data_IF_575663086305
#
_entry.id   IF_575663086305
#
_cell.length_a   1.000
_cell.length_b   1.000
_cell.length_c   1.000
_cell.angle_alpha   90.00
_cell.angle_beta   90.00
_cell.angle_gamma   90.00
#
_symmetry.space_group_name_H-M   'P 1'
#
loop_
_entity.id
_entity.type
_entity.pdbx_description
1 polymer ?
#
# COMPACT_ATOMS: atom_id res chain seq x y z
N UNK A 1 2.59 13.19 -5.05
CA UNK A 1 1.38 14.06 -5.20
C UNK A 1 0.08 13.19 -4.38
N UNK A 2 -0.59 14.34 -4.08
CA UNK A 2 -1.93 14.11 -3.20
C UNK A 2 -3.04 14.11 -3.97
N UNK A 3 -3.57 12.85 -3.86
CA UNK A 3 -4.83 12.68 -4.84
C UNK A 3 -5.56 12.72 -4.30
N UNK A 4 -6.96 13.52 -4.52
CA UNK A 4 -8.19 13.16 -3.92
C UNK A 4 -9.41 12.50 -4.21
N UNK A 5 -10.14 11.74 -4.37
CA UNK A 5 -11.16 10.71 -4.44
C UNK A 5 -12.86 11.35 -3.58
N UNK A 6 -13.46 11.40 -4.65
CA UNK A 6 -15.14 11.60 -4.19
C UNK A 6 -15.46 10.10 -4.24
N UNK A 7 -16.28 10.30 -2.81
CA UNK A 7 -17.78 8.95 -2.39
C UNK A 7 -18.64 9.82 -3.01
N UNK A 8 -18.91 8.72 -4.18
CA UNK A 8 -20.43 8.48 -4.37
C UNK A 8 -21.05 7.48 -4.13
N UNK A 9 -22.35 7.78 -3.81
CA UNK A 9 -22.88 6.14 -3.58
C UNK A 9 -23.39 5.13 -4.84
N UNK A 10 -22.83 6.20 -6.05
CA UNK A 10 -22.91 5.22 -7.70
C UNK A 10 -21.44 5.41 -8.37
N UNK A 11 -21.08 4.76 -8.35
CA UNK A 11 -19.63 4.07 -9.14
C UNK A 11 -18.62 5.26 -10.05
N UNK A 12 -19.15 6.50 -9.81
CA UNK A 12 -18.74 7.97 -10.40
C UNK A 12 -17.12 8.39 -9.47
N UNK A 13 -16.24 7.98 -10.07
CA UNK A 13 -14.71 8.45 -9.55
C UNK A 13 -14.00 9.56 -10.07
N UNK A 14 -14.60 10.54 -9.26
CA UNK A 14 -13.99 12.17 -9.75
C UNK A 14 -12.65 11.73 -8.79
N UNK A 15 -11.36 12.20 -9.85
CA UNK A 15 -10.03 12.36 -9.09
C UNK A 15 -9.70 13.38 -9.39
N UNK A 16 -9.45 14.53 -8.20
CA UNK A 16 -8.56 15.73 -8.18
C UNK A 16 -7.21 15.84 -7.44
N UNK A 17 -6.23 15.87 -8.69
CA UNK A 17 -4.99 16.12 -8.16
C UNK A 17 -4.87 17.22 -7.41
N UNK A 18 -4.27 17.10 -6.17
CA UNK A 18 -3.72 18.68 -5.55
C UNK A 18 -2.47 18.95 -5.37
N UNK A 19 -2.12 20.34 -6.18
CA UNK A 19 -1.12 20.93 -6.22
C UNK A 19 -0.34 21.18 -4.71
N UNK A 20 1.04 20.70 -4.58
CA UNK A 20 1.79 20.80 -3.13
C UNK A 20 1.28 21.50 -2.01
N UNK A 21 1.04 23.14 -2.47
CA UNK A 21 0.38 24.07 -1.73
C UNK A 21 -0.56 24.32 -1.67
N UNK A 22 -2.23 23.52 -2.42
CA UNK A 22 -3.27 23.51 -1.98
C UNK A 22 -3.53 21.62 -1.27
N UNK A 23 -2.96 21.09 -0.25
CA UNK A 23 -3.50 20.28 -0.10
C UNK A 23 -4.68 19.75 1.06
N UNK A 24 -5.16 20.74 1.13
CA UNK A 24 -5.98 21.03 2.23
C UNK A 24 -7.64 20.53 1.55
N UNK A 25 -8.36 19.87 2.44
CA UNK A 25 -9.45 19.53 1.96
C UNK A 25 -10.67 19.69 2.90
N UNK A 26 -11.33 21.14 2.83
CA UNK A 26 -12.04 21.88 3.64
C UNK A 26 -13.31 20.81 3.46
N UNK A 27 -14.58 21.04 4.32
CA UNK A 27 -15.78 20.80 4.26
C UNK A 27 -16.56 21.66 3.62
N UNK A 28 -17.24 21.57 2.49
CA UNK A 28 -17.70 21.86 1.58
C UNK A 28 -16.75 21.83 0.31
N UNK A 29 -15.91 21.75 -0.10
CA UNK A 29 -15.28 21.45 -1.70
C UNK A 29 -15.57 20.06 -1.81
N UNK A 30 -16.87 21.07 -3.04
CA UNK A 30 -17.33 19.78 -3.65
C UNK A 30 -16.42 19.24 -5.10
N UNK A 31 -16.84 18.50 -5.55
CA UNK A 31 -16.24 17.60 -7.00
C UNK A 31 -17.04 18.81 -8.12
N UNK A 32 -16.73 18.42 -9.47
CA UNK A 32 -17.72 18.41 -10.79
C UNK A 32 -19.26 18.37 -10.63
N UNK A 33 -19.31 16.88 -10.01
CA UNK A 33 -20.68 16.66 -9.79
C UNK A 33 -21.32 16.96 -8.53
N UNK A 34 -21.06 17.91 -7.62
CA UNK A 34 -21.28 18.63 -6.38
C UNK A 34 -21.28 17.54 -4.86
N UNK A 35 -20.91 16.63 -5.37
CA UNK A 35 -20.23 15.43 -4.15
C UNK A 35 -19.21 16.08 -3.52
N UNK A 36 -18.82 16.12 -2.11
CA UNK A 36 -17.66 16.14 -1.16
C UNK A 36 -17.12 15.66 -1.22
N UNK A 37 -15.74 16.30 -1.73
CA UNK A 37 -14.56 15.75 -1.57
C UNK A 37 -14.03 14.78 -0.54
N UNK A 38 -13.39 14.28 -0.47
CA UNK A 38 -12.51 13.58 0.41
C UNK A 38 -11.05 12.79 0.14
N UNK A 39 -10.07 12.84 1.23
CA UNK A 39 -8.65 12.05 0.64
C UNK A 39 -8.54 11.12 -0.15
N UNK A 40 -8.08 10.71 -1.26
CA UNK A 40 -7.71 9.41 -1.60
C UNK A 40 -7.33 8.24 -0.86
N UNK A 41 -8.24 7.76 0.07
CA UNK A 41 -7.54 6.86 1.17
C UNK A 41 -8.89 5.55 0.75
N UNK A 42 -8.48 4.35 0.93
CA UNK A 42 -9.74 3.33 1.12
C UNK A 42 -9.98 3.48 2.24
N UNK A 43 -11.26 2.96 2.89
CA UNK A 43 -11.85 2.73 4.35
C UNK A 43 -12.37 1.42 3.95
N UNK A 44 -12.48 0.63 5.55
CA UNK A 44 -12.69 -0.30 5.64
C UNK A 44 -14.19 -0.56 4.78
N UNK A 45 -14.50 -1.85 4.60
CA UNK A 45 -15.33 -1.93 3.40
C UNK A 45 -15.97 -1.36 2.19
N UNK A 46 -14.53 -0.55 1.90
CA UNK A 46 -14.86 0.03 0.30
C UNK A 46 -13.67 -1.14 -0.28
N UNK A 47 -14.06 -0.95 -1.64
CA UNK A 47 -13.03 -2.07 -2.93
C UNK A 47 -12.01 -1.33 -2.78
N UNK A 48 -10.71 -1.71 -3.38
CA UNK A 48 -8.87 -1.44 -2.91
C UNK A 48 -9.06 -1.35 -4.85
N UNK A 49 -8.87 -0.43 -5.81
CA UNK A 49 -9.27 -0.04 -6.50
C UNK A 49 -7.99 -0.69 -7.59
N UNK A 50 -6.72 -0.09 -6.63
CA UNK A 50 -5.46 -0.53 -7.55
C UNK A 50 -5.14 -1.82 -6.78
N UNK A 51 -5.53 -2.85 -6.46
CA UNK A 51 -5.08 -4.25 -5.92
C UNK A 51 -4.89 -4.62 -7.21
N UNK A 52 -5.68 -5.09 -7.92
CA UNK A 52 -5.00 -5.70 -9.18
C UNK A 52 -4.04 -5.01 -10.14
N UNK A 53 -3.63 -3.85 -10.28
CA UNK A 53 -2.37 -3.11 -10.46
C UNK A 53 -1.40 -3.59 -9.83
N UNK A 54 -1.73 -4.19 -8.66
CA UNK A 54 -0.66 -4.02 -7.31
C UNK A 54 -0.14 -5.49 -7.67
N UNK A 55 -1.11 -6.57 -7.69
CA UNK A 55 -0.91 -7.88 -8.04
C UNK A 55 0.20 -7.98 -9.50
N UNK A 56 -0.58 -7.56 -10.70
CA UNK A 56 0.86 -7.10 -11.76
C UNK A 56 2.28 -6.49 -11.61
N UNK A 57 2.29 -6.19 -10.53
CA UNK A 57 3.78 -6.03 -10.52
C UNK A 57 4.33 -6.89 -9.60
N UNK A 58 3.43 -7.53 -8.49
CA UNK A 58 3.64 -8.41 -7.74
C UNK A 58 4.29 -9.81 -8.16
N UNK A 59 3.63 -10.18 -9.29
CA UNK A 59 3.87 -11.06 -10.07
C UNK A 59 5.39 -11.00 -10.81
N UNK A 60 5.40 -10.18 -11.11
CA UNK A 60 6.71 -10.11 -11.41
C UNK A 60 8.38 -9.12 -10.93
N UNK A 61 7.71 -9.22 -9.89
CA UNK A 61 8.76 -9.00 -8.31
C UNK A 61 9.81 -10.47 -8.21
N UNK A 62 10.97 -9.78 -8.54
CA UNK A 62 12.55 -10.61 -8.24
C UNK A 62 12.69 -10.68 -6.56
N UNK A 63 12.23 -8.93 -5.75
CA UNK A 63 12.42 -9.14 -4.17
C UNK A 63 11.16 -8.56 -4.00
N UNK A 64 10.26 -8.79 -3.04
CA UNK A 64 8.94 -8.44 -1.99
C UNK A 64 9.59 -8.16 -0.94
N UNK A 65 8.92 -6.39 -0.56
CA UNK A 65 9.62 -5.73 1.01
C UNK A 65 8.83 -5.60 1.56
N UNK A 66 8.63 -6.05 2.67
CA UNK A 66 7.09 -5.91 3.79
C UNK A 66 7.42 -5.11 4.83
N UNK A 67 7.03 -3.87 4.97
CA UNK A 67 7.47 -3.20 5.86
C UNK A 67 6.56 -1.69 6.61
N UNK A 68 6.31 -2.52 7.88
CA UNK A 68 5.62 -1.98 9.21
C UNK A 68 4.26 -2.23 8.97
N UNK A 69 3.62 -3.47 9.00
CA UNK A 69 2.62 -3.76 8.69
C UNK A 69 2.66 -5.41 9.36
N UNK A 70 1.79 -5.40 9.97
CA UNK A 70 0.93 -6.71 10.80
C UNK A 70 0.41 -8.18 9.64
N UNK A 71 0.10 -7.67 8.34
CA UNK A 71 -0.13 -8.64 7.43
C UNK A 71 -1.91 -8.91 8.04
N UNK A 72 -2.45 -8.26 8.29
CA UNK A 72 -3.90 -8.36 9.24
C UNK A 72 -5.11 -7.85 8.11
N UNK A 73 -4.81 -7.30 7.12
CA UNK A 73 -5.64 -6.36 6.31
C UNK A 73 -5.35 -6.26 5.03
N UNK A 74 -6.71 -7.17 4.58
CA UNK A 74 -6.89 -7.68 3.15
C UNK A 74 -7.25 -6.50 2.03
N UNK A 75 -7.53 -6.45 1.04
CA UNK A 75 -6.76 -7.32 0.08
C UNK A 75 -5.32 -7.07 0.57
N UNK A 76 -5.15 -5.95 0.65
CA UNK A 76 -3.35 -5.45 0.72
C UNK A 76 -2.45 -7.00 1.32
N UNK A 77 -2.91 -7.80 1.96
CA UNK A 77 -2.09 -8.46 2.58
C UNK A 77 -1.87 -10.10 2.14
N UNK A 78 -2.69 -10.04 1.31
CA UNK A 78 -3.20 -11.15 0.16
C UNK A 78 -1.94 -11.07 -1.10
N UNK A 79 -1.40 -9.92 -1.30
CA UNK A 79 -0.32 -9.95 -2.23
C UNK A 79 0.90 -10.55 -2.31
N UNK A 80 0.81 -11.22 -0.85
CA UNK A 80 2.27 -11.94 -0.56
C UNK A 80 2.00 -13.18 -1.35
N UNK A 81 1.00 -13.93 -1.73
CA UNK A 81 0.00 -14.70 -2.18
C UNK A 81 0.51 -15.11 -3.43
N UNK A 82 0.81 -13.68 -4.46
CA UNK A 82 0.80 -13.73 -5.66
C UNK A 82 2.89 -13.46 -6.20
N UNK A 83 3.46 -13.24 -5.14
CA UNK A 83 4.97 -12.99 -4.71
C UNK A 83 5.74 -14.50 -5.68
N UNK A 84 6.58 -14.35 -6.78
CA UNK A 84 6.88 -15.97 -7.16
C UNK A 84 7.68 -16.42 -6.61
N UNK A 85 7.60 -18.07 -6.61
CA UNK A 85 8.47 -18.54 -5.49
C UNK A 85 9.96 -18.07 -5.49
N UNK A 86 10.15 -17.99 -6.54
CA UNK A 86 11.76 -17.69 -6.82
C UNK A 86 11.83 -16.38 -6.29
N UNK A 87 11.36 -15.20 -5.98
CA UNK A 87 11.50 -14.05 -5.57
C UNK A 87 11.50 -14.30 -3.97
N UNK A 88 12.64 -13.15 -3.34
CA UNK A 88 13.33 -13.27 -2.11
C UNK A 88 12.00 -12.39 -1.81
N UNK A 89 11.78 -12.31 0.17
CA UNK A 89 10.89 -11.67 0.50
C UNK A 89 11.38 -11.23 1.86
N UNK A 90 11.17 -10.45 2.34
CA UNK A 90 11.91 -9.82 3.42
C UNK A 90 10.85 -9.01 4.10
N UNK A 91 10.53 -9.11 5.06
CA UNK A 91 10.07 -8.52 6.15
C UNK A 91 10.63 -7.38 7.35
N UNK A 92 10.32 -5.89 7.54
CA UNK A 92 10.87 -5.40 8.42
C UNK A 92 9.38 -4.95 9.54
N UNK A 93 9.82 -4.81 10.30
CA UNK A 93 8.68 -5.03 11.50
C UNK A 93 9.77 -4.95 12.73
N UNK A 94 9.67 -3.55 13.51
CA UNK A 94 10.09 -3.58 15.18
C UNK A 94 9.24 -4.89 15.96
N UNK A 95 8.21 -6.06 15.39
CA UNK A 95 7.35 -6.31 16.31
C UNK A 95 7.39 -8.03 15.14
N UNK A 96 7.53 -9.11 15.95
CA UNK A 96 7.05 -10.20 15.42
C UNK A 96 5.79 -10.09 14.58
N UNK A 97 5.93 -10.58 13.24
CA UNK A 97 4.54 -10.65 12.59
C UNK A 97 4.74 -11.73 11.76
N UNK A 98 3.35 -12.59 12.11
CA UNK A 98 3.24 -13.83 11.38
C UNK A 98 2.65 -13.48 10.06
N UNK A 99 3.68 -14.04 8.97
CA UNK A 99 3.41 -13.77 7.43
C UNK A 99 2.59 -15.12 7.03
N UNK A 100 1.66 -16.19 7.47
CA UNK A 100 0.43 -16.98 7.03
C UNK A 100 1.53 -17.86 6.23
N UNK A 101 2.57 -18.24 5.66
CA UNK A 101 2.89 -18.57 4.69
C UNK A 101 4.24 -19.76 4.78
N UNK A 102 4.32 -20.84 4.26
CA UNK A 102 5.38 -22.18 4.24
C UNK A 102 6.66 -21.49 3.32
N UNK A 103 6.75 -19.87 2.74
CA UNK A 103 7.74 -19.55 2.05
C UNK A 103 9.12 -19.14 2.82
N UNK A 104 10.19 -19.18 2.91
CA UNK A 104 10.79 -18.14 3.20
C UNK A 104 10.92 -16.54 3.28
N UNK A 105 11.02 -16.24 4.59
CA UNK A 105 11.17 -14.94 4.76
C UNK A 105 12.15 -14.32 5.36
N UNK A 106 12.95 -13.37 5.15
CA UNK A 106 13.89 -12.92 5.68
C UNK A 106 13.62 -11.67 6.69
N UNK A 107 13.49 -11.73 7.87
CA UNK A 107 13.16 -10.91 9.06
C UNK A 107 14.05 -10.38 9.67
N UNK A 108 13.63 -8.95 9.37
CA UNK A 108 14.55 -7.72 9.93
C UNK A 108 13.88 -6.98 10.94
N UNK A 109 13.99 -7.39 11.93
CA UNK A 109 13.37 -7.07 13.75
C UNK A 109 13.55 -5.25 13.96
N UNK A 110 13.44 -4.67 13.12
CA UNK A 110 13.86 -2.77 12.90
C UNK A 110 13.09 -2.06 13.27
N UNK A 111 12.95 -1.09 13.05
CA UNK A 111 11.98 -0.06 12.74
C UNK A 111 12.57 0.64 11.44
N UNK A 112 11.24 0.48 10.59
CA UNK A 112 11.47 1.16 9.03
C UNK A 112 12.75 1.51 8.45
N UNK A 113 13.22 2.82 8.81
CA UNK A 113 14.32 3.89 8.29
C UNK A 113 15.36 2.51 8.46
N UNK A 114 15.95 2.12 9.90
CA UNK A 114 17.16 1.36 10.13
C UNK A 114 17.13 0.33 9.23
N UNK A 115 15.43 -0.86 9.03
CA UNK A 115 15.95 -1.71 8.74
C UNK A 115 16.13 -1.56 7.35
N UNK A 116 15.31 -0.45 6.46
CA UNK A 116 15.51 -0.10 5.32
C UNK A 116 17.22 -0.39 4.98
N UNK A 117 17.74 0.27 5.75
CA UNK A 117 19.45 0.57 5.82
C UNK A 117 19.90 -0.52 5.96
N UNK A 118 19.87 -1.33 6.79
CA UNK A 118 20.09 -3.09 6.43
C UNK A 118 20.11 -3.82 5.39
N UNK A 119 18.69 -3.59 5.23
CA UNK A 119 18.32 -4.22 3.80
C UNK A 119 19.22 -3.44 2.57
N UNK A 120 19.19 -2.67 2.30
CA UNK A 120 20.24 -2.02 1.24
C UNK A 120 22.10 -2.84 1.40
N UNK A 121 21.96 -2.68 2.99
CA UNK A 121 23.80 -3.18 2.78
C UNK A 121 23.43 -4.71 2.60
N UNK A 122 22.75 -6.14 2.92
CA UNK A 122 22.29 -7.01 2.52
C UNK A 122 22.24 -7.48 0.48
N UNK A 123 21.66 -6.33 0.04
CA UNK A 123 21.04 -6.11 -1.57
C UNK A 123 22.34 -5.72 -1.79
N UNK A 124 22.97 -5.23 -1.02
CA UNK A 124 24.40 -4.44 -1.66
C UNK A 124 24.17 -3.25 -2.38
N UNK A 125 23.43 -2.47 -2.39
CA UNK A 125 23.29 -1.36 -3.10
C UNK A 125 23.51 0.04 -1.87
#
# INVERSE_FOLDING_TARGET
VRRQRQMCIRDSHYIKELKPEEYEVKLGDKAGDGTQLRPFIVWFGEAVPEIETAIQYVEKADIFVIIGTSLNVYPAAGLLHYVPREAEVYLIDPKPVDTHTSRPVHVIQKGASEGVAELKQLLGV
#
